data_IF_513627483634
#
_entry.id   IF_513627483634
#
_cell.length_a   1.000
_cell.length_b   1.000
_cell.length_c   1.000
_cell.angle_alpha   90.00
_cell.angle_beta   90.00
_cell.angle_gamma   90.00
#
_symmetry.space_group_name_H-M   'P 1'
#
loop_
_entity.id
_entity.type
_entity.pdbx_description
1 polymer ?
#
# COMPACT_ATOMS: atom_id res chain seq x y z
N UNK A 1 10.79 -24.21 -7.95
CA UNK A 1 8.97 -23.61 -7.76
C UNK A 1 8.21 -24.30 -6.91
N UNK A 2 7.71 -23.48 -5.37
CA UNK A 2 6.58 -24.24 -4.90
C UNK A 2 5.37 -23.47 -5.26
N UNK A 3 3.62 -24.14 -4.83
CA UNK A 3 2.96 -24.12 -5.45
C UNK A 3 2.41 -23.36 -4.54
N UNK A 4 1.61 -22.63 -4.34
CA UNK A 4 1.62 -21.21 -3.20
C UNK A 4 -0.43 -22.09 -2.75
N UNK A 5 0.14 -22.40 -1.29
CA UNK A 5 -0.86 -23.22 -0.31
C UNK A 5 -1.38 -22.24 0.58
N UNK A 6 -2.39 -21.60 0.80
CA UNK A 6 -2.78 -20.36 1.77
C UNK A 6 -2.67 -21.09 3.11
N UNK A 7 -1.93 -20.52 4.45
CA UNK A 7 -2.04 -21.08 5.67
C UNK A 7 -3.82 -21.27 5.73
N UNK A 8 -4.53 -20.40 5.41
CA UNK A 8 -6.52 -20.55 5.59
C UNK A 8 -6.82 -21.25 4.32
N UNK A 9 -7.67 -22.11 4.52
CA UNK A 9 -8.07 -22.26 3.02
C UNK A 9 -9.14 -20.95 2.82
N UNK A 10 -8.79 -20.66 1.15
CA UNK A 10 -9.25 -19.73 0.87
C UNK A 10 -9.08 -18.08 1.06
N UNK A 11 -7.88 -17.87 1.91
CA UNK A 11 -7.55 -16.50 2.88
C UNK A 11 -6.49 -16.49 2.34
N UNK A 12 -5.91 -15.23 1.79
CA UNK A 12 -4.78 -14.91 1.70
C UNK A 12 -4.40 -13.57 2.34
N UNK A 13 -3.04 -13.25 2.82
CA UNK A 13 -2.55 -12.20 4.18
C UNK A 13 -1.74 -11.76 3.08
N UNK A 14 -1.16 -10.67 2.69
CA UNK A 14 -0.20 -9.96 2.06
C UNK A 14 0.15 -8.65 2.94
N UNK A 15 1.71 -8.87 3.69
CA UNK A 15 2.27 -7.63 3.87
C UNK A 15 3.41 -6.97 2.77
N UNK A 16 3.27 -5.61 2.73
CA UNK A 16 3.90 -5.14 1.98
C UNK A 16 4.75 -3.77 2.48
N UNK A 17 6.14 -3.93 2.66
CA UNK A 17 7.43 -3.04 3.09
C UNK A 17 6.49 -1.58 2.40
N UNK A 18 6.02 -0.69 3.07
CA UNK A 18 5.60 0.85 2.25
C UNK A 18 6.74 1.86 2.79
N UNK A 19 6.21 3.30 2.10
CA UNK A 19 7.48 3.93 1.78
C UNK A 19 7.66 4.70 3.05
N UNK A 20 8.83 5.07 3.14
CA UNK A 20 9.24 6.47 4.30
C UNK A 20 9.12 7.44 3.53
N UNK A 21 8.11 7.98 4.31
CA UNK A 21 7.71 9.60 3.66
C UNK A 21 8.69 11.01 3.94
N UNK A 22 9.95 10.43 3.13
CA UNK A 22 10.63 11.48 3.50
C UNK A 22 10.40 12.62 2.24
N UNK A 23 9.55 11.99 1.52
CA UNK A 23 9.85 13.10 -0.39
C UNK A 23 8.78 12.72 -0.91
N UNK A 24 8.81 13.28 -2.18
CA UNK A 24 7.96 12.89 -3.12
C UNK A 24 8.17 11.57 -3.43
N UNK A 25 7.14 10.80 -4.27
CA UNK A 25 7.18 9.52 -4.85
C UNK A 25 7.90 9.44 -5.84
N UNK A 26 8.88 8.31 -5.96
CA UNK A 26 9.60 8.28 -7.79
C UNK A 26 9.19 6.96 -8.33
N UNK A 27 9.48 6.70 -9.07
CA UNK A 27 8.66 5.13 -10.26
C UNK A 27 8.90 4.40 -9.23
N UNK A 28 10.45 3.99 -9.08
CA UNK A 28 10.79 2.95 -8.12
C UNK A 28 9.68 2.73 -6.94
N UNK A 29 9.09 3.95 -6.59
CA UNK A 29 8.41 3.32 -5.23
C UNK A 29 7.17 3.29 -5.47
N UNK A 30 6.23 3.47 -6.71
CA UNK A 30 5.12 3.35 -6.92
C UNK A 30 5.31 1.29 -8.09
N UNK A 31 6.16 1.42 -8.60
CA UNK A 31 6.55 0.12 -9.11
C UNK A 31 5.85 -0.89 -8.69
N UNK A 32 6.51 -0.77 -7.27
CA UNK A 32 6.34 -2.18 -6.13
C UNK A 32 4.69 -2.72 -5.78
N UNK A 33 4.33 -1.26 -5.46
CA UNK A 33 3.08 -0.65 -5.75
C UNK A 33 2.28 -1.72 -6.43
N UNK A 34 2.14 -1.56 -7.50
CA UNK A 34 1.23 -1.79 -9.11
C UNK A 34 1.84 -3.45 -8.97
N UNK A 35 2.85 -4.04 -8.94
CA UNK A 35 3.03 -5.37 -8.74
C UNK A 35 2.10 -5.63 -7.68
N UNK A 36 2.28 -5.72 -6.78
CA UNK A 36 1.50 -6.13 -5.83
C UNK A 36 0.23 -6.08 -5.78
N UNK A 37 -0.45 -4.77 -6.34
CA UNK A 37 -1.77 -4.87 -6.58
C UNK A 37 -2.34 -5.67 -8.01
N UNK A 38 -1.11 -5.58 -8.61
CA UNK A 38 -1.71 -7.14 -10.00
C UNK A 38 -2.18 -8.36 -9.45
N UNK A 39 -0.81 -8.30 -8.08
CA UNK A 39 -1.12 -9.72 -7.43
C UNK A 39 -2.00 -10.10 -6.74
N UNK A 40 -2.67 -8.96 -5.93
CA UNK A 40 -3.78 -8.96 -4.90
C UNK A 40 -4.84 -9.16 -6.16
N UNK A 41 -4.99 -8.16 -6.99
CA UNK A 41 -6.31 -8.38 -7.92
C UNK A 41 -6.23 -10.16 -8.49
N UNK A 42 -5.13 -10.18 -8.90
CA UNK A 42 -4.95 -11.94 -9.60
C UNK A 42 -5.81 -12.96 -8.37
N UNK A 43 -5.07 -12.80 -7.29
CA UNK A 43 -5.98 -13.64 -6.13
C UNK A 43 -7.07 -12.92 -5.77
N UNK A 44 -7.63 -12.18 -5.72
CA UNK A 44 -9.20 -12.31 -5.63
C UNK A 44 -10.27 -12.87 -6.96
N UNK A 45 -9.34 -12.70 -8.20
CA UNK A 45 -9.74 -12.90 -9.40
C UNK A 45 -10.23 -14.43 -9.52
N UNK A 46 -9.35 -15.40 -8.67
CA UNK A 46 -9.06 -16.59 -8.13
C UNK A 46 -9.90 -17.26 -7.10
N UNK A 47 -10.74 -16.40 -6.28
CA UNK A 47 -11.91 -16.59 -5.53
C UNK A 47 -11.44 -16.41 -3.86
N UNK A 48 -10.16 -16.07 -3.91
CA UNK A 48 -9.73 -15.67 -2.50
C UNK A 48 -9.78 -14.44 -1.97
N UNK A 49 -10.46 -14.89 -0.17
CA UNK A 49 -10.44 -13.40 0.22
C UNK A 49 -9.09 -12.73 0.55
N UNK A 50 -8.83 -11.50 -0.21
CA UNK A 50 -7.24 -10.96 0.27
C UNK A 50 -7.29 -9.74 1.10
N UNK A 51 -6.62 -10.16 2.37
CA UNK A 51 -6.11 -9.59 3.32
C UNK A 51 -4.76 -8.41 2.41
N UNK A 52 -4.96 -7.31 2.86
CA UNK A 52 -3.44 -6.32 2.26
C UNK A 52 -3.39 -5.08 3.22
N UNK A 53 -1.54 -5.66 3.71
CA UNK A 53 -1.40 -4.54 4.81
C UNK A 53 0.03 -3.89 4.10
N UNK A 54 0.06 -2.53 4.04
CA UNK A 54 1.18 -2.14 3.88
C UNK A 54 1.52 -0.81 4.81
N UNK A 55 2.31 -0.78 5.31
CA UNK A 55 2.79 -0.02 6.39
C UNK A 55 3.42 1.40 5.70
N UNK A 56 3.49 2.63 6.15
CA UNK A 56 3.86 3.99 6.04
C UNK A 56 5.02 4.21 7.24
N UNK A 57 6.23 4.18 6.81
CA UNK A 57 7.04 4.86 8.02
C UNK A 57 7.14 6.53 7.87
N UNK A 58 6.96 6.84 9.10
CA UNK A 58 6.64 8.41 8.89
C UNK A 58 7.11 8.82 10.19
N UNK A 59 8.14 7.53 11.03
CA UNK A 59 9.37 8.44 11.42
C UNK A 59 10.41 7.64 11.16
N UNK A 60 11.26 8.89 10.72
CA UNK A 60 13.11 8.22 10.28
C UNK A 60 14.02 9.40 10.42
N UNK A 61 15.19 9.07 10.68
CA UNK A 61 16.30 9.89 10.31
C UNK A 61 16.09 11.10 8.81
N UNK A 62 15.74 10.64 7.86
CA UNK A 62 15.51 11.32 6.60
C UNK A 62 14.53 12.10 6.48
N UNK A 63 13.65 11.59 7.52
CA UNK A 63 12.37 12.81 7.40
C UNK A 63 12.36 13.47 8.36
N UNK A 64 13.19 13.53 9.85
CA UNK A 64 13.74 14.67 10.54
C UNK A 64 14.55 15.78 10.15
N UNK A 65 15.52 15.23 9.27
CA UNK A 65 16.49 15.97 8.78
C UNK A 65 15.85 16.46 7.61
N UNK A 66 14.94 16.63 6.70
CA UNK A 66 14.79 16.91 5.53
C UNK A 66 13.95 17.74 6.35
N UNK A 67 12.47 17.65 6.77
CA UNK A 67 11.86 18.74 7.76
C UNK A 67 12.51 19.76 8.14
N UNK A 68 13.53 19.25 9.04
CA UNK A 68 14.51 20.26 9.42
C UNK A 68 15.12 21.27 8.86
N UNK A 69 15.96 20.42 7.58
CA UNK A 69 16.12 21.68 6.42
C UNK A 69 15.27 22.40 5.94
N UNK A 70 13.97 22.08 5.60
CA UNK A 70 12.97 22.62 5.19
C UNK A 70 12.36 23.74 5.96
N UNK A 71 12.75 24.07 7.22
CA UNK A 71 12.10 24.68 8.72
C UNK A 71 10.53 24.11 8.34
N UNK A 72 10.50 23.01 8.62
CA UNK A 72 9.08 22.54 8.93
C UNK A 72 8.79 21.02 9.94
N UNK A 73 7.66 21.28 10.85
CA UNK A 73 8.01 20.29 11.93
C UNK A 73 7.79 19.15 10.69
N UNK A 74 7.83 17.80 11.25
CA UNK A 74 8.37 16.24 10.82
C UNK A 74 7.32 15.60 10.72
N UNK A 75 6.33 16.10 11.65
CA UNK A 75 4.87 15.23 11.54
C UNK A 75 3.88 15.80 10.42
N UNK A 76 4.02 17.13 9.77
CA UNK A 76 3.77 18.09 9.12
C UNK A 76 4.06 17.01 7.46
N UNK A 77 5.71 17.41 7.73
CA UNK A 77 6.27 16.92 6.68
C UNK A 77 5.84 15.80 5.98
N UNK A 78 5.73 14.47 7.17
CA UNK A 78 5.41 13.09 6.94
C UNK A 78 3.88 12.83 6.43
N UNK A 79 3.14 13.88 6.84
CA UNK A 79 1.27 13.73 6.83
C UNK A 79 1.60 14.24 5.52
N UNK A 80 2.74 15.59 4.70
CA UNK A 80 2.40 15.79 3.28
C UNK A 80 2.81 14.47 2.62
N UNK A 81 3.81 14.04 2.72
CA UNK A 81 4.47 13.09 1.48
C UNK A 81 3.71 12.09 1.53
N UNK A 82 2.50 11.53 3.15
CA UNK A 82 1.59 10.69 2.59
C UNK A 82 0.93 10.88 1.85
N UNK A 83 0.37 11.96 2.33
CA UNK A 83 -0.78 12.58 1.09
C UNK A 83 -0.08 12.22 -0.71
N UNK A 84 1.44 12.63 -1.02
CA UNK A 84 1.27 12.46 -1.97
C UNK A 84 1.62 11.27 -2.57
N UNK A 85 2.24 10.52 -1.96
CA UNK A 85 2.23 9.00 -1.88
C UNK A 85 0.72 8.23 -2.40
N UNK A 86 -0.52 8.52 -1.56
CA UNK A 86 -1.83 8.38 -1.51
C UNK A 86 -2.25 8.58 -2.91
N UNK A 87 -1.93 10.24 -3.47
CA UNK A 87 -2.65 10.21 -4.60
C UNK A 87 -1.88 9.95 -5.65
N UNK A 88 -0.50 9.63 -5.90
CA UNK A 88 0.54 8.86 -6.50
C UNK A 88 -0.19 7.73 -7.02
N UNK A 89 -0.62 6.77 -5.89
CA UNK A 89 -1.30 5.31 -5.59
C UNK A 89 -2.65 5.33 -6.62
N UNK A 90 -3.53 6.08 -6.23
CA UNK A 90 -4.98 6.60 -6.70
C UNK A 90 -4.94 6.88 -8.07
N UNK A 91 -3.76 7.86 -9.00
CA UNK A 91 -3.99 7.94 -9.97
C UNK A 91 -3.41 6.49 -10.74
N UNK A 92 -2.53 5.79 -10.19
CA UNK A 92 -2.49 4.64 -10.52
C UNK A 92 -3.32 3.54 -10.58
N UNK A 93 -4.94 3.79 -10.18
CA UNK A 93 -5.58 2.65 -10.09
C UNK A 93 -5.01 1.74 -8.86
N UNK A 94 -3.92 1.69 -8.20
CA UNK A 94 -3.88 0.82 -6.81
C UNK A 94 -4.74 0.78 -6.04
N UNK A 95 -5.25 -0.29 -5.34
CA UNK A 95 -6.42 -0.63 -4.36
C UNK A 95 -5.65 0.06 -3.46
N UNK A 96 -6.58 0.62 -2.17
CA UNK A 96 -6.13 0.97 -1.13
C UNK A 96 -5.87 0.14 -0.15
N UNK A 97 -5.28 0.02 0.75
CA UNK A 97 -4.26 -0.49 1.96
C UNK A 97 -5.95 -1.32 2.42
N UNK A 98 -5.99 -2.27 2.64
CA UNK A 98 -7.71 -3.33 3.42
C UNK A 98 -7.17 -3.64 4.56
N UNK A 99 -7.24 -2.96 5.57
CA UNK A 99 -7.43 -3.83 7.18
C UNK A 99 -7.90 -5.22 7.46
N UNK A 100 -9.32 -5.06 6.23
CA UNK A 100 -9.87 -6.26 6.80
C UNK A 100 -10.45 -7.13 5.59
N UNK A 101 -10.44 -8.31 5.36
CA UNK A 101 -11.53 -8.98 4.53
C UNK A 101 -12.70 -8.42 4.24
N UNK A 102 -13.94 -9.08 3.35
CA UNK A 102 -14.65 -8.38 2.78
C UNK A 102 -15.54 -9.47 3.36
N UNK A 103 -16.68 -9.46 4.04
CA UNK A 103 -18.02 -9.98 4.17
C UNK A 103 -18.18 -11.00 3.09
N UNK A 104 -18.26 -12.95 3.80
CA UNK A 104 -18.14 -13.12 2.12
C UNK A 104 -19.47 -13.15 1.18
N UNK A 105 -19.12 -12.94 -0.09
CA UNK A 105 -19.86 -12.62 -0.85
C UNK A 105 -20.29 -11.26 -1.23
N UNK A 106 -19.45 -10.22 -0.54
CA UNK A 106 -19.02 -9.00 -0.74
C UNK A 106 -18.56 -8.69 -2.36
N UNK A 107 -18.82 -8.63 -3.73
CA UNK A 107 -18.27 -8.13 -4.67
C UNK A 107 -17.48 -6.60 -4.31
N UNK A 108 -16.25 -6.69 -5.38
CA UNK A 108 -15.87 -5.48 -4.84
C UNK A 108 -16.80 -4.62 -5.51
N UNK A 109 -17.30 -3.42 -5.08
CA UNK A 109 -18.36 -2.54 -5.35
C UNK A 109 -17.32 -1.64 -6.24
N UNK A 110 -17.25 -1.48 -7.37
CA UNK A 110 -15.80 -0.80 -8.50
C UNK A 110 -17.15 0.34 -9.17
N UNK A 111 -17.19 1.47 -8.33
CA UNK A 111 -18.52 2.56 -8.71
C UNK A 111 -17.20 2.29 -10.53
N UNK A 112 -18.41 2.85 -11.19
CA UNK A 112 -18.58 3.39 -12.57
C UNK A 112 -17.74 4.36 -12.67
#
# INVERSE_FOLDING_TARGET
MRDFIPLRPRHVSIYLCGATVQGLPHIGHVRSAVAFDILRRWLIARGYDVAFIRNVTDIDDKILNKAAAAGRPWWEWAATYEREFTAAYDALGVLPRRRNPAPPGTSPRWSS
#
